data_IF_967972307366
#
_entry.id   IF_967972307366
#
_cell.length_a   1.000
_cell.length_b   1.000
_cell.length_c   1.000
_cell.angle_alpha   90.00
_cell.angle_beta   90.00
_cell.angle_gamma   90.00
#
_symmetry.space_group_name_H-M   'P 1'
#
loop_
_entity.id
_entity.type
_entity.pdbx_description
1 polymer ?
#
# COMPACT_ATOMS: atom_id res chain seq x y z
N UNK A 1 21.49 -4.00 17.45
CA UNK A 1 21.88 -2.88 19.04
C UNK A 1 22.17 -1.97 18.70
N UNK A 2 21.82 -0.61 19.55
CA UNK A 2 22.10 0.65 19.90
C UNK A 2 23.61 0.76 20.29
N UNK A 3 24.27 1.82 20.30
CA UNK A 3 25.14 2.22 20.92
C UNK A 3 24.78 2.59 22.62
N UNK A 4 25.72 1.92 23.34
CA UNK A 4 25.32 2.32 25.15
C UNK A 4 25.52 3.44 25.46
N UNK A 5 24.37 4.44 26.08
CA UNK A 5 24.84 5.76 26.32
C UNK A 5 26.17 5.64 27.36
N UNK A 6 26.67 6.35 27.37
CA UNK A 6 28.01 6.45 28.29
C UNK A 6 27.51 6.89 29.12
N UNK A 7 27.36 6.71 30.47
CA UNK A 7 26.97 7.54 31.71
C UNK A 7 28.50 8.09 32.77
N UNK A 8 28.33 8.93 33.47
CA UNK A 8 28.99 9.59 34.45
C UNK A 8 28.90 8.92 36.03
N UNK A 9 29.16 7.85 36.53
CA UNK A 9 28.93 7.36 37.65
C UNK A 9 30.21 8.04 38.86
N UNK A 10 29.54 8.61 40.00
CA UNK A 10 30.65 8.58 40.73
C UNK A 10 30.99 7.45 41.85
N UNK A 11 32.27 7.44 41.77
CA UNK A 11 32.44 5.77 42.93
C UNK A 11 32.93 6.66 44.51
N UNK A 12 32.25 6.11 45.12
CA UNK A 12 32.56 6.45 46.48
C UNK A 12 33.47 6.19 47.01
N UNK A 13 34.35 5.04 46.92
CA UNK A 13 35.72 4.47 47.45
C UNK A 13 36.79 5.02 46.43
N UNK A 14 36.41 5.30 45.70
CA UNK A 14 38.16 5.99 45.00
C UNK A 14 37.56 7.53 44.79
N UNK A 15 36.41 8.04 45.08
CA UNK A 15 35.92 9.68 45.04
C UNK A 15 36.17 10.31 43.72
N UNK A 16 36.20 9.16 42.21
CA UNK A 16 36.29 9.99 41.46
C UNK A 16 35.53 9.54 40.43
N UNK A 17 35.04 10.21 39.30
CA UNK A 17 34.16 9.61 38.17
C UNK A 17 34.26 8.76 37.34
N UNK A 18 33.92 7.84 36.72
CA UNK A 18 34.36 6.85 36.47
C UNK A 18 33.52 6.98 34.89
N UNK A 19 33.37 6.24 33.70
CA UNK A 19 32.75 6.47 32.32
C UNK A 19 31.73 5.18 32.77
N UNK A 20 30.82 5.00 32.93
CA UNK A 20 29.77 3.33 33.20
C UNK A 20 28.89 3.18 31.87
N UNK A 21 29.13 2.07 31.35
CA UNK A 21 27.73 1.93 30.57
C UNK A 21 26.71 1.22 30.96
N UNK A 22 25.59 1.28 30.60
CA UNK A 22 24.65 0.59 31.03
C UNK A 22 24.25 -1.17 30.56
N UNK A 23 25.62 -1.01 29.79
CA UNK A 23 25.31 -2.58 29.44
C UNK A 23 24.86 -2.91 27.96
N UNK A 24 24.07 -3.75 27.47
CA UNK A 24 23.26 -4.05 26.96
C UNK A 24 22.22 -3.86 26.70
N UNK A 25 21.62 -2.98 25.68
CA UNK A 25 19.84 -2.24 26.18
C UNK A 25 19.39 -3.57 24.95
N UNK A 26 18.39 -4.40 25.45
CA UNK A 26 17.35 -4.96 24.46
C UNK A 26 16.63 -4.15 23.78
N UNK A 27 16.88 -4.01 22.84
CA UNK A 27 15.71 -3.37 21.69
C UNK A 27 14.83 -4.61 21.34
N UNK A 28 13.47 -3.45 20.80
CA UNK A 28 12.79 -4.04 20.74
C UNK A 28 12.80 -5.45 19.36
N UNK A 29 12.20 -7.18 19.43
CA UNK A 29 12.16 -7.60 18.70
C UNK A 29 12.28 -7.14 17.35
N UNK A 30 13.01 -7.97 16.80
CA UNK A 30 12.53 -8.09 15.14
C UNK A 30 11.92 -9.07 14.50
N UNK A 31 11.54 -10.07 15.55
CA UNK A 31 10.57 -11.25 15.09
C UNK A 31 10.19 -11.73 16.41
N UNK A 32 8.80 -12.16 16.41
CA UNK A 32 8.27 -12.68 17.13
C UNK A 32 6.94 -13.41 17.21
N UNK A 33 6.49 -14.26 17.90
CA UNK A 33 5.12 -14.77 18.03
C UNK A 33 4.72 -15.16 19.37
N UNK A 34 3.29 -15.08 19.66
CA UNK A 34 2.67 -15.00 20.51
C UNK A 34 1.58 -16.45 20.57
N UNK A 35 1.31 -17.12 21.46
CA UNK A 35 0.37 -18.57 20.91
C UNK A 35 0.26 -18.96 22.74
N UNK A 36 -0.79 -18.93 23.65
CA UNK A 36 -2.17 -19.25 22.32
C UNK A 36 -2.24 -17.16 21.42
N UNK A 37 -3.26 -17.27 20.59
CA UNK A 37 -3.07 -16.21 20.17
C UNK A 37 -3.99 -15.18 21.25
N UNK A 38 -4.36 -14.07 20.86
CA UNK A 38 -5.28 -13.22 22.14
C UNK A 38 -6.21 -12.46 21.01
N UNK A 39 -7.20 -12.47 20.96
CA UNK A 39 -8.71 -11.94 20.05
C UNK A 39 -9.73 -11.99 21.07
N UNK A 40 -10.72 -10.87 21.29
CA UNK A 40 -12.15 -10.49 21.86
C UNK A 40 -11.51 -10.72 23.87
N UNK A 41 -10.52 -10.23 24.33
CA UNK A 41 -9.62 -10.14 25.54
C UNK A 41 -9.73 -11.79 26.58
N UNK A 42 -9.80 -12.75 24.69
CA UNK A 42 -9.31 -14.59 25.47
C UNK A 42 -8.33 -14.50 24.65
N UNK A 43 -7.74 -16.18 25.39
CA UNK A 43 -7.19 -16.78 24.82
C UNK A 43 -7.57 -17.77 23.66
N UNK A 44 -6.90 -17.70 22.44
CA UNK A 44 -7.30 -18.29 21.33
C UNK A 44 -6.07 -19.33 20.80
N UNK A 45 -6.37 -20.75 21.26
CA UNK A 45 -6.06 -21.82 21.23
C UNK A 45 -5.69 -22.61 19.74
N UNK A 46 -6.44 -21.73 18.80
CA UNK A 46 -6.78 -22.16 17.22
C UNK A 46 -5.70 -21.13 16.86
N UNK A 47 -5.62 -19.98 16.98
CA UNK A 47 -4.29 -19.38 16.17
C UNK A 47 -3.33 -18.76 16.84
N UNK A 48 -2.31 -18.57 16.07
CA UNK A 48 -0.98 -17.87 16.59
C UNK A 48 -0.47 -16.45 16.25
N UNK A 49 -0.67 -15.34 16.95
CA UNK A 49 -0.22 -13.95 16.07
C UNK A 49 1.69 -14.05 15.78
N UNK A 50 1.48 -13.75 14.68
CA UNK A 50 3.14 -13.40 13.79
C UNK A 50 3.53 -12.00 14.38
N UNK A 51 4.67 -11.58 14.48
CA UNK A 51 4.90 -10.32 14.51
C UNK A 51 6.57 -10.06 13.69
N UNK A 52 6.42 -9.25 12.60
CA UNK A 52 7.48 -8.55 11.88
C UNK A 52 7.83 -7.31 11.87
N UNK A 53 9.17 -6.97 12.73
CA UNK A 53 8.97 -5.70 12.55
C UNK A 53 9.29 -4.89 10.99
N UNK A 54 9.50 -5.35 10.26
CA UNK A 54 9.80 -4.90 8.70
C UNK A 54 8.50 -6.09 7.88
N UNK A 55 7.63 -4.84 7.64
CA UNK A 55 6.31 -5.95 6.81
C UNK A 55 6.63 -6.15 5.79
N UNK A 56 7.81 -5.86 4.81
CA UNK A 56 8.29 -6.49 3.53
C UNK A 56 9.14 -7.66 4.07
N UNK A 57 9.29 -7.86 4.50
CA UNK A 57 9.67 -9.27 5.21
C UNK A 57 9.10 -9.92 6.49
N UNK A 58 8.81 -11.14 5.61
CA UNK A 58 7.47 -11.87 6.58
C UNK A 58 8.57 -13.16 6.95
N UNK A 59 9.58 -13.13 6.71
CA UNK A 59 10.76 -14.24 7.51
C UNK A 59 10.34 -15.60 7.33
N UNK A 60 9.93 -15.96 5.37
CA UNK A 60 9.35 -17.45 5.35
C UNK A 60 9.79 -18.58 5.93
N UNK A 61 11.46 -18.44 6.44
CA UNK A 61 12.04 -19.33 7.55
C UNK A 61 11.66 -19.71 8.40
N UNK A 62 11.02 -18.61 9.20
CA UNK A 62 10.78 -18.38 10.53
C UNK A 62 9.10 -19.26 10.39
N UNK A 63 8.38 -18.53 9.03
CA UNK A 63 6.80 -19.43 9.37
C UNK A 63 7.57 -20.74 9.07
N UNK A 64 8.10 -21.26 8.30
CA UNK A 64 7.71 -22.58 8.04
C UNK A 64 8.87 -23.54 9.07
N UNK A 65 9.21 -23.15 9.74
CA UNK A 65 10.27 -23.39 11.11
C UNK A 65 9.18 -23.66 12.06
N UNK A 66 8.57 -23.06 12.73
CA UNK A 66 7.44 -22.84 13.47
C UNK A 66 6.70 -23.54 13.53
N UNK A 67 5.91 -22.61 12.50
CA UNK A 67 4.30 -22.86 12.42
C UNK A 67 3.93 -23.97 11.02
N UNK A 68 4.75 -24.50 10.39
CA UNK A 68 4.82 -25.58 9.29
C UNK A 68 3.61 -25.24 8.56
N UNK A 69 3.27 -23.95 8.02
CA UNK A 69 2.31 -23.35 7.23
C UNK A 69 2.95 -22.87 5.76
N UNK A 70 2.16 -23.17 4.86
CA UNK A 70 2.19 -21.96 3.76
C UNK A 70 2.41 -20.07 4.33
N UNK A 71 3.15 -19.71 4.25
CA UNK A 71 3.69 -18.47 4.67
C UNK A 71 2.22 -17.58 3.69
N UNK A 72 1.88 -16.28 4.21
CA UNK A 72 0.91 -15.62 3.51
C UNK A 72 1.53 -14.94 2.19
N UNK A 73 1.19 -14.50 1.36
CA UNK A 73 1.59 -13.49 0.42
C UNK A 73 1.99 -12.35 0.81
N UNK A 74 3.31 -11.86 0.85
CA UNK A 74 3.58 -10.29 1.37
C UNK A 74 2.82 -9.13 0.98
N UNK A 75 2.60 -8.12 1.10
CA UNK A 75 2.13 -6.88 0.69
C UNK A 75 2.63 -6.54 -0.43
N UNK A 76 3.89 -6.54 -0.66
CA UNK A 76 4.36 -6.55 -1.88
C UNK A 76 4.16 -7.27 -3.10
N UNK A 77 4.55 -8.59 -2.74
CA UNK A 77 3.77 -9.53 -3.71
C UNK A 77 2.54 -9.91 -4.25
N UNK A 78 1.87 -9.59 -2.88
CA UNK A 78 0.23 -8.98 -3.49
C UNK A 78 -0.07 -7.80 -4.51
N UNK A 79 0.58 -6.59 -3.82
CA UNK A 79 0.65 -5.71 -5.47
C UNK A 79 1.06 -6.31 -6.38
N UNK A 80 2.60 -6.59 -6.89
CA UNK A 80 3.13 -7.67 -7.89
C UNK A 80 2.38 -7.80 -8.54
N UNK A 81 1.33 -8.36 -7.95
CA UNK A 81 0.53 -9.94 -8.83
C UNK A 81 -0.36 -9.16 -9.23
N UNK A 82 -1.35 -8.12 -8.43
CA UNK A 82 -2.21 -7.35 -9.12
C UNK A 82 -1.76 -6.84 -10.26
N UNK A 83 -0.48 -5.86 -10.15
CA UNK A 83 0.01 -4.80 -11.76
C UNK A 83 0.23 -5.20 -11.88
N UNK A 84 0.59 -6.94 -11.89
CA UNK A 84 0.82 -7.61 -13.29
C UNK A 84 0.00 -8.27 -14.14
N UNK A 85 -1.30 -9.06 -13.47
CA UNK A 85 -2.42 -9.12 -13.57
C UNK A 85 -3.28 -8.39 -14.24
N UNK A 86 -3.09 -6.91 -14.40
CA UNK A 86 -4.06 -5.54 -14.50
C UNK A 86 -3.36 -5.27 -15.68
N UNK A 87 -1.99 -5.47 -16.24
CA UNK A 87 -1.18 -5.18 -17.09
C UNK A 87 -1.24 -5.97 -18.09
N UNK A 88 -1.03 -6.87 -17.72
CA UNK A 88 -1.34 -7.98 -18.74
C UNK A 88 -2.45 -8.35 -19.61
N UNK A 89 -3.08 -7.95 -18.47
CA UNK A 89 -5.00 -8.43 -19.33
C UNK A 89 -5.80 -7.28 -19.72
N UNK A 90 -5.21 -6.21 -19.25
CA UNK A 90 -6.11 -4.62 -19.89
C UNK A 90 -5.43 -4.51 -21.27
N UNK A 91 -3.76 -4.85 -21.64
CA UNK A 91 -3.12 -4.28 -22.42
C UNK A 91 -3.26 -2.69 -22.89
N UNK A 92 -3.90 -2.61 -24.14
CA UNK A 92 -4.48 -1.35 -24.90
C UNK A 92 -6.08 -0.53 -24.32
N UNK A 93 -6.78 -1.66 -23.06
CA UNK A 93 -7.45 -1.17 -22.43
C UNK A 93 -7.51 -0.63 -21.68
N UNK A 94 -6.10 -0.92 -20.64
CA UNK A 94 -5.56 -0.02 -19.85
C UNK A 94 -5.38 1.53 -19.95
N UNK A 95 -6.76 1.82 -19.93
CA UNK A 95 -6.77 3.51 -19.94
C UNK A 95 -6.65 4.06 -18.53
N UNK A 96 -6.47 5.29 -18.62
CA UNK A 96 -5.82 5.87 -17.19
C UNK A 96 -7.31 5.97 -16.67
N UNK A 97 -8.43 6.34 -17.35
CA UNK A 97 -9.75 6.48 -16.49
C UNK A 97 -10.02 4.79 -15.79
N UNK A 98 -9.60 3.75 -16.11
CA UNK A 98 -10.13 2.30 -15.78
C UNK A 98 -9.28 2.88 -14.40
N UNK A 99 -7.32 2.55 -14.43
CA UNK A 99 -6.86 2.62 -13.51
C UNK A 99 -7.52 3.82 -11.92
N UNK A 100 -7.82 4.79 -12.85
CA UNK A 100 -8.24 6.14 -11.80
C UNK A 100 -9.56 5.48 -11.21
N UNK A 101 -10.71 5.02 -11.79
CA UNK A 101 -12.09 4.15 -11.29
C UNK A 101 -11.67 3.27 -10.33
N UNK A 102 -10.78 2.45 -10.73
CA UNK A 102 -10.14 1.18 -10.03
C UNK A 102 -9.65 1.86 -8.14
N UNK A 103 -9.17 2.46 -8.57
CA UNK A 103 -8.52 3.22 -7.40
C UNK A 103 -9.13 3.98 -6.48
N UNK A 104 -10.24 4.81 -7.12
CA UNK A 104 -11.33 5.23 -6.40
C UNK A 104 -12.59 4.55 -5.68
N UNK A 105 -12.69 3.50 -6.58
CA UNK A 105 -13.68 2.76 -5.88
C UNK A 105 -12.83 1.50 -4.69
N UNK A 106 -11.96 1.54 -4.91
CA UNK A 106 -10.93 0.37 -3.97
C UNK A 106 -10.24 1.50 -2.43
N UNK A 107 -10.26 3.29 -2.54
CA UNK A 107 -9.90 3.50 -1.66
C UNK A 107 -11.86 3.83 -1.11
N UNK A 108 -12.90 4.15 -1.65
CA UNK A 108 -14.09 4.38 -1.58
C UNK A 108 -14.22 3.25 -0.53
N UNK A 109 -14.26 1.76 -0.51
CA UNK A 109 -14.32 0.65 0.39
C UNK A 109 -13.55 0.67 1.41
N UNK A 110 -12.65 0.95 1.29
CA UNK A 110 -11.44 1.66 2.79
C UNK A 110 -12.25 2.46 3.66
N UNK A 111 -12.45 3.44 3.06
CA UNK A 111 -13.08 4.80 3.98
C UNK A 111 -14.17 3.98 4.63
N UNK A 112 -15.40 3.41 3.84
CA UNK A 112 -16.48 2.81 3.90
C UNK A 112 -16.19 2.08 5.26
N UNK A 113 -15.49 1.24 4.84
CA UNK A 113 -14.87 0.28 6.15
C UNK A 113 -14.50 0.73 7.58
N UNK A 114 -13.75 2.02 7.23
CA UNK A 114 -13.37 2.54 8.63
C UNK A 114 -14.06 3.43 9.09
N UNK A 115 -15.28 3.86 8.49
CA UNK A 115 -16.68 4.48 8.99
C UNK A 115 -17.32 3.72 9.99
N UNK A 116 -17.73 2.45 9.91
CA UNK A 116 -18.24 1.22 10.00
C UNK A 116 -17.98 0.75 11.37
N UNK A 117 -16.36 0.93 11.31
CA UNK A 117 -15.70 0.53 12.71
C UNK A 117 -15.91 -1.24 12.66
N UNK A 118 -15.61 -1.76 11.85
CA UNK A 118 -15.88 -3.55 11.71
C UNK A 118 -14.33 -3.23 12.28
N UNK A 119 -14.52 -4.72 13.49
CA UNK A 119 -13.09 -5.38 13.66
C UNK A 119 -12.59 -5.81 12.51
N UNK A 120 -13.32 -6.52 12.27
CA UNK A 120 -12.64 -7.87 10.50
C UNK A 120 -11.94 -6.96 9.62
N UNK A 121 -10.90 -7.38 9.45
CA UNK A 121 -9.87 -6.75 8.57
C UNK A 121 -10.74 -6.64 6.66
N UNK A 122 -10.95 -5.55 6.61
CA UNK A 122 -11.54 -5.66 5.23
C UNK A 122 -10.52 -6.56 3.81
N UNK A 123 -11.63 -7.18 3.56
CA UNK A 123 -11.18 -8.12 2.61
C UNK A 123 -11.89 -8.35 1.32
N UNK A 124 -10.95 -8.32 0.32
CA UNK A 124 -11.70 -8.42 -1.19
C UNK A 124 -11.33 -9.32 -2.09
N UNK A 125 -12.40 -10.09 -2.74
CA UNK A 125 -12.17 -11.12 -3.36
C UNK A 125 -11.66 -10.69 -4.75
N UNK A 126 -11.11 -11.81 -5.88
CA UNK A 126 -10.76 -11.33 -6.84
C UNK A 126 -12.05 -11.07 -8.34
N UNK A 127 -13.42 -11.93 -7.59
CA UNK A 127 -14.17 -11.27 -8.12
C UNK A 127 -14.83 -10.14 -8.20
N UNK A 128 -14.50 -9.28 -6.61
CA UNK A 128 -15.14 -8.08 -5.99
C UNK A 128 -14.13 -6.92 -6.80
N UNK A 129 -13.05 -7.50 -7.03
CA UNK A 129 -12.41 -6.41 -8.34
C UNK A 129 -12.55 -6.90 -9.38
N UNK A 130 -13.13 -8.13 -9.96
CA UNK A 130 -13.71 -8.18 -11.32
C UNK A 130 -14.24 -7.38 -11.42
N UNK A 131 -15.66 -7.28 -10.72
CA UNK A 131 -16.87 -6.16 -10.64
C UNK A 131 -16.86 -4.64 -11.11
N UNK A 132 -15.27 -4.54 -10.16
CA UNK A 132 -15.09 -2.91 -10.35
C UNK A 132 -14.46 -2.85 -11.61
N UNK A 133 -13.60 -3.60 -11.97
CA UNK A 133 -12.99 -3.59 -13.52
C UNK A 133 -14.47 -3.34 -14.31
N UNK A 134 -15.18 -4.40 -14.50
CA UNK A 134 -16.57 -4.46 -15.68
C UNK A 134 -17.11 -2.94 -14.86
N UNK A 135 -17.49 -2.39 -13.81
CA UNK A 135 -18.05 -0.92 -13.97
C UNK A 135 -16.94 0.04 -14.36
N UNK A 136 -15.27 0.13 -14.36
CA UNK A 136 -14.87 0.99 -14.64
C UNK A 136 -15.11 0.70 -16.19
N UNK A 137 -15.65 -0.15 -17.55
CA UNK A 137 -15.49 0.04 -18.71
C UNK A 137 -15.25 -0.95 -19.55
N UNK A 138 -14.47 -2.02 -18.46
CA UNK A 138 -13.31 -3.02 -18.91
C UNK A 138 -14.55 -3.85 -19.49
N UNK A 139 -14.05 -4.56 -20.95
CA UNK A 139 -15.02 -5.99 -21.29
C UNK A 139 -15.23 -7.46 -20.49
N UNK A 140 -15.95 -7.73 -20.68
CA UNK A 140 -16.37 -8.83 -19.82
C UNK A 140 -15.20 -10.45 -20.10
N UNK A 141 -14.61 -10.53 -21.21
CA UNK A 141 -13.79 -11.02 -21.86
C UNK A 141 -11.78 -10.62 -20.85
N UNK A 142 -11.95 -9.87 -21.23
CA UNK A 142 -10.96 -9.15 -20.26
C UNK A 142 -10.96 -9.36 -18.52
N UNK A 143 -11.69 -9.23 -17.75
CA UNK A 143 -12.32 -9.43 -16.55
C UNK A 143 -12.19 -10.57 -16.15
N UNK A 144 -12.79 -11.46 -16.88
CA UNK A 144 -12.22 -13.24 -17.07
C UNK A 144 -11.22 -13.89 -17.21
N UNK A 145 -10.32 -13.23 -18.09
CA UNK A 145 -8.59 -13.51 -18.16
C UNK A 145 -8.44 -12.83 -16.78
N UNK A 146 -8.35 -11.67 -16.20
CA UNK A 146 -8.33 -10.81 -15.14
C UNK A 146 -8.49 -11.68 -13.79
N UNK A 147 -9.39 -12.09 -13.59
CA UNK A 147 -9.92 -13.22 -12.77
C UNK A 147 -8.73 -14.62 -12.63
N UNK A 148 -9.27 -15.06 -13.78
CA UNK A 148 -8.10 -16.36 -14.05
C UNK A 148 -6.76 -15.95 -13.81
N UNK A 149 -6.51 -15.07 -14.58
CA UNK A 149 -4.64 -14.73 -13.64
C UNK A 149 -4.43 -14.20 -12.16
N UNK A 150 -5.24 -14.05 -11.36
CA UNK A 150 -5.53 -13.78 -10.17
C UNK A 150 -6.07 -14.90 -9.32
N UNK A 151 -6.80 -15.65 -9.24
CA UNK A 151 -6.85 -16.76 -8.78
C UNK A 151 -5.26 -17.64 -9.37
N UNK A 152 -5.19 -17.89 -10.20
CA UNK A 152 -3.89 -18.98 -10.57
C UNK A 152 -2.80 -18.44 -9.31
N UNK A 153 -2.43 -17.02 -9.42
CA UNK A 153 -1.47 -16.84 -8.88
C UNK A 153 -1.51 -16.59 -7.38
N UNK A 154 -2.72 -15.92 -6.64
CA UNK A 154 -3.54 -15.86 -5.30
C UNK A 154 -3.81 -17.01 -4.83
N UNK A 155 -5.07 -17.96 -5.58
CA UNK A 155 -5.01 -19.05 -5.23
C UNK A 155 -6.64 -18.96 -5.25
N UNK A 156 -7.51 -19.60 -5.25
CA UNK A 156 -9.21 -19.54 -5.68
C UNK A 156 -9.78 -19.28 -3.92
N UNK A 157 -10.64 -18.35 -4.08
CA UNK A 157 -11.30 -17.59 -3.61
C UNK A 157 -10.08 -17.21 -2.12
N UNK A 158 -8.80 -16.40 -2.80
CA UNK A 158 -7.55 -16.01 -1.89
C UNK A 158 -8.36 -14.44 -1.60
N UNK A 159 -8.16 -14.24 -0.50
CA UNK A 159 -8.61 -12.77 0.36
C UNK A 159 -7.29 -11.69 0.13
N UNK A 160 -7.54 -10.72 -0.45
CA UNK A 160 -6.97 -9.21 -1.09
C UNK A 160 -7.41 -8.40 -0.11
N UNK A 161 -6.04 -7.94 0.40
CA UNK A 161 -5.63 -6.86 0.91
C UNK A 161 -5.95 -5.37 0.38
N UNK A 162 -6.92 -4.66 0.56
CA UNK A 162 -7.17 -3.56 -0.36
C UNK A 162 -5.87 -2.50 -0.36
N UNK A 163 -5.26 -2.45 0.90
CA UNK A 163 -4.44 -1.53 1.29
C UNK A 163 -2.91 -1.93 0.50
N UNK A 164 -2.43 -3.16 0.29
CA UNK A 164 -1.41 -4.16 0.04
C UNK A 164 -1.83 -3.63 -1.51
N UNK A 165 -2.41 -3.97 -2.32
CA UNK A 165 -3.22 -3.84 -3.91
C UNK A 165 -2.95 -2.12 -4.08
N UNK A 166 -3.53 -1.08 -3.86
CA UNK A 166 -2.93 0.07 -3.60
C UNK A 166 -2.06 0.76 -3.69
N UNK A 167 -1.00 -0.15 -2.61
CA UNK A 167 0.10 0.68 -2.52
C UNK A 167 0.68 2.00 -1.35
N UNK A 168 1.13 2.80 -1.99
CA UNK A 168 2.11 3.93 -1.37
C UNK A 168 1.46 5.10 -0.66
N UNK A 169 -0.14 5.14 -0.67
CA UNK A 169 -1.17 6.30 -0.48
C UNK A 169 -0.97 7.26 -1.13
N UNK A 170 -0.76 7.08 -2.59
CA UNK A 170 -0.47 8.36 -3.31
C UNK A 170 -1.00 7.83 -4.78
N UNK A 171 -1.26 8.55 -5.91
CA UNK A 171 -1.86 8.56 -6.86
C UNK A 171 -0.45 9.45 -7.93
N UNK A 172 0.30 8.03 -8.81
CA UNK A 172 1.28 8.37 -9.13
C UNK A 172 1.15 8.28 -11.10
N UNK A 173 1.43 9.09 -11.46
CA UNK A 173 1.34 9.29 -12.99
C UNK A 173 2.84 9.33 -13.30
N UNK A 174 3.77 8.45 -14.03
CA UNK A 174 4.95 8.50 -14.77
C UNK A 174 4.68 8.51 -15.98
N UNK A 175 5.45 9.97 -16.54
CA UNK A 175 6.01 9.84 -17.78
C UNK A 175 7.60 9.65 -18.19
N UNK A 176 7.91 9.66 -19.72
CA UNK A 176 9.90 9.67 -19.45
C UNK A 176 10.38 10.92 -18.92
N UNK A 177 9.60 12.12 -19.08
CA UNK A 177 10.51 13.18 -18.71
C UNK A 177 9.59 13.58 -17.13
N UNK A 178 8.34 13.30 -17.11
CA UNK A 178 7.58 14.06 -15.70
C UNK A 178 7.16 12.84 -15.10
N UNK A 179 7.20 13.26 -13.88
CA UNK A 179 6.38 13.05 -12.45
C UNK A 179 5.48 13.57 -12.06
N UNK A 180 4.19 13.01 -11.92
CA UNK A 180 2.97 13.98 -10.98
C UNK A 180 2.66 13.05 -10.28
N UNK A 181 2.48 13.63 -8.59
CA UNK A 181 2.36 12.59 -7.65
C UNK A 181 0.99 13.52 -6.92
N UNK A 182 0.22 13.41 -6.71
CA UNK A 182 -0.94 13.33 -6.07
C UNK A 182 -1.72 12.72 -4.65
N UNK A 183 -2.35 13.37 -3.93
CA UNK A 183 -2.99 12.85 -2.88
C UNK A 183 -3.95 11.77 -3.91
N UNK A 184 -4.44 10.46 -3.20
CA UNK A 184 -5.27 9.80 -3.65
C UNK A 184 -6.81 10.38 -3.90
N UNK A 185 -7.26 10.97 -3.12
CA UNK A 185 -8.43 11.70 -2.68
C UNK A 185 -8.24 12.89 -4.05
N UNK A 186 -7.21 13.22 -4.22
CA UNK A 186 -7.05 14.44 -5.13
C UNK A 186 -7.04 13.67 -7.22
N UNK A 187 -7.42 12.51 -6.85
CA UNK A 187 -6.87 11.85 -8.29
C UNK A 187 -7.83 12.56 -9.42
N UNK A 188 -8.88 12.35 -8.97
CA UNK A 188 -9.68 13.28 -10.05
C UNK A 188 -9.68 14.73 -10.55
N UNK A 189 -8.54 15.50 -9.98
CA UNK A 189 -8.27 16.81 -10.47
C UNK A 189 -7.29 16.20 -11.96
N UNK A 190 -7.01 15.06 -12.11
CA UNK A 190 -6.18 14.98 -12.96
C UNK A 190 -6.78 14.35 -14.32
N UNK A 191 -7.06 14.91 -15.63
CA UNK A 191 -7.95 14.50 -16.62
C UNK A 191 -6.64 14.39 -17.91
N UNK A 192 -6.88 13.08 -18.47
CA UNK A 192 -6.52 12.70 -19.79
C UNK A 192 -7.25 13.18 -21.03
N UNK A 193 -7.16 14.21 -21.99
CA UNK A 193 -7.71 14.80 -22.80
C UNK A 193 -6.78 14.45 -23.97
N UNK A 194 -7.41 14.20 -25.36
CA UNK A 194 -6.99 14.83 -27.34
C UNK A 194 -6.97 15.98 -26.98
N UNK A 195 -5.73 17.41 -27.32
CA UNK A 195 -5.61 18.44 -27.94
C UNK A 195 -5.06 18.61 -28.97
N UNK A 196 -5.76 18.80 -30.27
CA UNK A 196 -4.89 18.88 -31.69
C UNK A 196 -3.86 17.31 -32.44
N UNK A 197 -4.71 16.41 -31.83
CA UNK A 197 -3.67 14.78 -31.88
C UNK A 197 -3.07 14.36 -31.05
N UNK A 198 -3.01 15.34 -29.77
CA UNK A 198 -2.27 14.72 -28.92
C UNK A 198 -2.16 14.45 -27.60
N UNK A 199 -2.17 13.52 -26.94
CA UNK A 199 -3.12 13.11 -25.62
C UNK A 199 -1.69 14.31 -24.72
N UNK A 200 -2.68 14.69 -23.44
CA UNK A 200 -1.99 15.39 -22.22
C UNK A 200 -2.73 15.31 -21.69
N UNK A 201 -1.97 15.41 -20.19
CA UNK A 201 -2.57 15.56 -18.81
C UNK A 201 -2.55 16.70 -18.51
N UNK A 202 -4.40 17.20 -18.05
CA UNK A 202 -5.18 18.41 -17.60
C UNK A 202 -4.82 18.69 -15.92
N UNK A 203 -4.15 19.38 -15.51
CA UNK A 203 -4.89 19.81 -14.08
C UNK A 203 -5.31 21.13 -13.82
N UNK A 204 -6.42 21.32 -13.54
CA UNK A 204 -6.96 22.86 -12.95
C UNK A 204 -6.19 23.61 -12.40
N UNK A 205 -6.25 24.48 -13.03
CA UNK A 205 -4.99 25.88 -12.22
C UNK A 205 -5.85 26.66 -11.71
N UNK A 206 -6.91 26.72 -10.86
CA UNK A 206 -7.66 27.33 -10.64
C UNK A 206 -7.38 28.26 -8.77
N UNK A 207 -6.74 27.69 -8.22
CA UNK A 207 -6.22 28.07 -7.05
C UNK A 207 -4.94 28.65 -7.21
N UNK A 208 -3.94 29.00 -8.01
CA UNK A 208 -2.84 30.06 -8.02
C UNK A 208 -1.96 29.20 -8.74
N UNK A 209 -0.69 29.10 -9.35
CA UNK A 209 0.81 28.50 -9.61
C UNK A 209 1.68 28.79 -8.81
N UNK A 210 2.59 28.28 -8.53
CA UNK A 210 3.30 27.85 -8.26
C UNK A 210 4.51 27.99 -9.18
N UNK A 211 5.96 28.27 -9.07
CA UNK A 211 6.81 27.28 -9.84
C UNK A 211 8.09 27.71 -9.32
N UNK A 212 8.54 26.92 -8.49
CA UNK A 212 10.02 26.75 -7.73
C UNK A 212 9.19 28.02 -6.80
N UNK A 213 8.33 28.13 -6.22
CA UNK A 213 7.84 28.77 -4.70
C UNK A 213 8.15 30.42 -5.32
N UNK A 214 7.70 30.57 -6.54
CA UNK A 214 6.93 31.87 -7.16
C UNK A 214 5.89 32.19 -7.64
N UNK A 215 4.98 32.86 -7.05
CA UNK A 215 3.52 32.85 -7.94
C UNK A 215 3.58 33.40 -9.51
N UNK A 216 2.80 32.52 -9.95
CA UNK A 216 2.59 33.37 -11.11
C UNK A 216 1.04 32.76 -11.68
N UNK A 217 0.81 33.64 -12.74
CA UNK A 217 -0.31 33.71 -13.10
C UNK A 217 -0.42 33.19 -14.53
N UNK A 218 -0.97 31.93 -14.89
CA UNK A 218 -1.33 31.55 -16.16
C UNK A 218 -2.39 33.01 -17.18
N UNK A 219 -1.95 33.08 -18.64
CA UNK A 219 -2.77 33.04 -18.60
C UNK A 219 -4.26 33.00 -19.46
N UNK A 220 -5.13 33.28 -19.12
CA UNK A 220 -6.21 32.82 -19.87
C UNK A 220 -6.65 33.65 -21.39
N UNK A 221 -6.41 32.29 -22.23
CA UNK A 221 -7.09 32.79 -23.63
C UNK A 221 -8.57 32.66 -23.58
N UNK A 222 -9.07 33.56 -23.46
CA UNK A 222 -10.57 34.05 -23.82
C UNK A 222 -10.90 33.64 -25.41
N UNK A 223 -10.83 32.34 -25.74
CA UNK A 223 -11.34 32.30 -27.50
C UNK A 223 -12.93 32.80 -27.10
N UNK A 224 -12.86 33.75 -27.92
CA UNK A 224 -14.98 34.69 -28.24
C UNK A 224 -14.84 33.92 -29.80
#
# INVERSE_FOLDING_TARGET
MKAPTLELRYDTDENFFHPSSTGHIALAPELGFLFPAFDDRAANIYNALFYSKNVELIHEEVIDAVFRVEPPMSAVEQKNVFDTALADTLEKDCSYDVVQSVHEQLRGRIQEHKENRDPAPLELTVGDVGGILSESGVSEEKVESFRRECEKQYGENAALNPKNILGTGKFEITTPEVKITVAPENSYLIEARMIGGRRYLLIPADDGVEVNGVSVSIPNEEHS
#
